data_IF_982644985677
#
_entry.id   IF_982644985677
#
_cell.length_a   1.000
_cell.length_b   1.000
_cell.length_c   1.000
_cell.angle_alpha   90.00
_cell.angle_beta   90.00
_cell.angle_gamma   90.00
#
_symmetry.space_group_name_H-M   'P 1'
#
loop_
_entity.id
_entity.type
_entity.pdbx_description
1 polymer ?
#
# COMPACT_ATOMS: atom_id res chain seq x y z
N UNK A 1 18.20 20.64 -3.79
CA UNK A 1 16.51 19.76 -3.83
C UNK A 1 17.25 18.33 -3.54
N UNK A 2 17.26 17.62 -2.99
CA UNK A 2 17.66 16.35 -2.82
C UNK A 2 16.00 15.46 -3.99
N UNK A 3 16.09 14.92 -4.95
CA UNK A 3 15.34 14.38 -5.13
C UNK A 3 15.00 12.97 -4.56
N UNK A 4 13.33 13.66 -4.09
CA UNK A 4 12.32 12.40 -2.91
C UNK A 4 12.54 11.16 -4.05
N UNK A 5 13.18 10.00 -3.72
CA UNK A 5 13.14 8.70 -4.03
C UNK A 5 11.55 8.16 -4.01
N UNK A 6 11.49 8.34 -5.24
CA UNK A 6 9.86 7.30 -5.23
C UNK A 6 9.70 6.14 -6.10
N UNK A 7 8.94 5.60 -4.88
CA UNK A 7 8.39 4.02 -5.29
C UNK A 7 7.06 3.84 -5.57
N UNK A 8 6.82 3.06 -6.68
CA UNK A 8 5.22 2.24 -6.70
C UNK A 8 5.49 1.10 -6.23
N UNK A 9 4.34 0.61 -5.53
CA UNK A 9 4.17 -0.84 -5.17
C UNK A 9 3.12 -0.97 -5.56
N UNK A 10 3.19 -1.83 -6.59
CA UNK A 10 1.91 -2.90 -7.42
C UNK A 10 1.46 -3.93 -7.06
N UNK A 11 0.03 -3.83 -6.47
CA UNK A 11 -0.56 -5.42 -6.25
C UNK A 11 -1.39 -5.72 -7.31
N UNK A 12 -1.08 -6.49 -8.55
CA UNK A 12 -1.83 -6.69 -9.43
C UNK A 12 -3.11 -8.14 -8.98
N UNK A 13 -2.87 -8.50 -8.14
CA UNK A 13 -3.50 -9.67 -7.59
C UNK A 13 -5.11 -9.25 -7.60
N UNK A 14 -6.13 -9.87 -8.11
CA UNK A 14 -7.55 -9.71 -8.14
C UNK A 14 -8.36 -10.71 -7.17
N UNK A 15 -7.60 -11.39 -6.44
CA UNK A 15 -7.84 -12.23 -5.34
C UNK A 15 -7.72 -11.51 -3.57
N UNK A 16 -6.48 -11.30 -3.37
CA UNK A 16 -6.19 -10.77 -2.34
C UNK A 16 -6.44 -9.05 -2.40
N UNK A 17 -7.45 -8.75 -1.57
CA UNK A 17 -7.17 -7.21 -1.18
C UNK A 17 -5.87 -6.85 -1.15
N UNK A 18 -5.40 -5.82 -1.26
CA UNK A 18 -3.72 -5.48 -1.21
C UNK A 18 -3.85 -4.76 0.08
N UNK A 19 -5.36 -4.19 1.15
CA UNK A 19 -5.36 -3.71 1.87
C UNK A 19 -6.42 -4.44 3.47
N UNK A 20 -6.60 -5.53 3.02
CA UNK A 20 -7.39 -6.39 3.89
C UNK A 20 -6.55 -7.16 5.22
N UNK A 21 -7.43 -8.02 5.71
CA UNK A 21 -7.09 -8.90 6.74
C UNK A 21 -6.36 -10.38 6.52
N UNK A 22 -5.92 -10.39 5.47
CA UNK A 22 -4.98 -11.56 4.79
C UNK A 22 -3.37 -11.25 5.54
N UNK A 23 -2.94 -12.10 5.23
CA UNK A 23 -1.57 -12.57 5.69
C UNK A 23 -0.59 -11.71 4.64
N UNK A 24 -1.15 -11.57 3.15
CA UNK A 24 -0.29 -11.01 2.21
C UNK A 24 -0.86 -9.32 2.57
N UNK A 25 -1.77 -9.10 2.51
CA UNK A 25 -2.07 -7.63 2.85
C UNK A 25 -1.66 -7.23 4.29
N UNK A 26 -1.00 -7.81 5.25
CA UNK A 26 0.25 -7.74 6.27
C UNK A 26 1.45 -7.09 5.84
N UNK A 27 1.62 -8.15 4.93
CA UNK A 27 3.14 -8.32 3.93
C UNK A 27 2.99 -6.57 3.29
N UNK A 28 2.42 -6.58 2.50
CA UNK A 28 2.31 -5.40 1.74
C UNK A 28 2.07 -4.07 2.49
N UNK A 29 1.50 -4.12 4.07
CA UNK A 29 1.63 -2.78 4.64
C UNK A 29 2.86 -2.87 5.31
N UNK A 30 3.68 -4.01 5.69
CA UNK A 30 5.19 -3.97 6.21
C UNK A 30 5.97 -3.48 5.08
N UNK A 31 5.99 -3.60 3.62
CA UNK A 31 6.92 -3.32 2.95
C UNK A 31 6.68 -1.64 3.23
N UNK A 32 5.14 -1.47 2.66
CA UNK A 32 5.10 0.22 2.08
C UNK A 32 5.33 0.77 3.63
N UNK A 33 5.12 0.46 4.71
CA UNK A 33 6.12 1.46 6.30
C UNK A 33 7.44 1.29 5.90
N UNK A 34 8.12 0.45 5.63
CA UNK A 34 9.47 -0.39 5.80
C UNK A 34 10.32 1.19 4.68
N UNK A 35 9.64 1.28 3.83
CA UNK A 35 9.77 2.15 2.33
C UNK A 35 9.70 3.69 2.85
N UNK A 36 8.45 4.26 3.49
CA UNK A 36 8.31 5.30 4.46
C UNK A 36 8.82 5.03 5.42
N UNK A 37 9.18 4.72 6.45
CA UNK A 37 9.93 4.95 6.80
C UNK A 37 11.69 5.18 6.47
N UNK A 38 11.76 4.87 5.30
CA UNK A 38 13.55 5.00 4.77
C UNK A 38 13.62 6.49 4.20
N UNK A 39 11.84 7.23 3.77
CA UNK A 39 12.02 8.24 3.36
C UNK A 39 11.37 8.52 1.96
N UNK A 40 11.38 7.47 1.24
CA UNK A 40 10.47 7.12 0.03
C UNK A 40 9.56 7.60 0.33
N UNK A 41 9.14 8.14 -1.12
CA UNK A 41 7.49 8.86 -1.25
C UNK A 41 7.00 7.39 -2.19
N UNK A 42 6.21 7.00 -1.17
CA UNK A 42 5.39 5.71 -1.81
C UNK A 42 3.97 5.65 -2.47
N UNK A 43 3.62 5.26 -3.47
CA UNK A 43 2.30 5.09 -4.09
C UNK A 43 2.44 3.36 -4.27
N UNK A 44 0.80 3.28 -3.46
CA UNK A 44 0.29 1.72 -3.47
C UNK A 44 -0.51 1.55 -4.96
N UNK A 45 -0.73 0.88 -5.28
CA UNK A 45 -1.44 0.60 -6.82
C UNK A 45 -2.04 -0.90 -6.67
N UNK A 46 -3.71 -0.73 -6.01
CA UNK A 46 -3.72 -2.18 -6.01
C UNK A 46 -5.31 -1.99 -6.53
N UNK A 47 -5.61 -3.71 -7.43
CA UNK A 47 -6.66 -3.81 -8.01
C UNK A 47 -7.90 -3.67 -7.20
N UNK A 48 -8.35 -4.12 -6.06
CA UNK A 48 -9.55 -4.25 -5.62
C UNK A 48 -8.89 -3.38 -3.83
N UNK A 49 -9.62 -2.72 -3.40
CA UNK A 49 -10.04 -2.07 -2.00
C UNK A 49 -11.03 -2.81 -1.59
N UNK A 50 -10.82 -3.01 -0.46
CA UNK A 50 -12.15 -3.94 0.01
C UNK A 50 -12.84 -3.00 1.31
N UNK A 51 -13.93 -3.08 1.61
CA UNK A 51 -14.33 -2.21 2.22
C UNK A 51 -14.11 -1.42 4.07
N UNK A 52 -14.23 -0.35 3.81
CA UNK A 52 -13.71 0.49 4.82
C UNK A 52 -13.08 0.83 6.18
N UNK A 53 -14.46 -0.34 6.92
CA UNK A 53 -14.28 -0.31 8.31
C UNK A 53 -13.03 -0.79 8.48
N UNK A 54 -12.29 -1.62 8.66
CA UNK A 54 -11.00 -2.38 9.18
C UNK A 54 -9.87 -0.92 8.63
N UNK A 55 -10.01 0.09 7.90
CA UNK A 55 -8.79 0.80 7.66
C UNK A 55 -8.53 1.77 8.57
N UNK A 56 -9.45 2.27 8.78
CA UNK A 56 -9.02 3.34 9.67
C UNK A 56 -8.28 3.10 11.13
N UNK A 57 -8.54 1.62 11.23
CA UNK A 57 -7.14 0.85 12.36
C UNK A 57 -6.10 0.77 11.69
N UNK A 58 -5.73 0.61 10.23
CA UNK A 58 -4.37 0.36 9.71
C UNK A 58 -3.93 1.86 8.99
N UNK A 59 -3.82 2.96 9.20
CA UNK A 59 -3.65 3.79 8.11
C UNK A 59 -1.84 3.18 7.62
N UNK A 60 -1.40 3.74 6.34
CA UNK A 60 -0.86 2.80 5.72
C UNK A 60 0.11 4.34 5.13
N UNK A 61 1.30 4.65 5.35
CA UNK A 61 1.91 5.65 4.95
C UNK A 61 2.34 5.95 3.55
N UNK A 62 1.32 5.69 2.38
CA UNK A 62 1.33 6.17 0.65
C UNK A 62 0.01 6.49 0.48
N UNK A 63 0.25 7.22 -1.10
CA UNK A 63 -0.57 7.48 -1.75
C UNK A 63 -1.50 6.32 -2.49
N UNK A 64 -2.66 5.69 -2.13
CA UNK A 64 -3.70 4.64 -2.44
C UNK A 64 -3.60 4.81 -4.18
N UNK A 65 -3.51 4.39 -4.90
CA UNK A 65 -4.23 4.55 -6.15
C UNK A 65 -4.77 2.81 -6.75
N UNK A 66 -6.36 3.31 -7.29
CA UNK A 66 -7.12 1.51 -7.71
C UNK A 66 -6.58 1.51 -8.96
N UNK A 67 -5.96 0.82 -9.51
CA UNK A 67 -5.78 0.26 -11.26
C UNK A 67 -6.45 -1.02 -11.27
N UNK A 68 -7.49 -0.91 -12.13
CA UNK A 68 -8.20 -1.83 -13.05
C UNK A 68 -9.46 -1.27 -13.65
#
# INVERSE_FOLDING_TARGET
>A
MKLGRRVLVWVPDRGVPALGTSGASVHVRGVVRGLAERGYEVTLAVRRIRDHRAYRLAAVPARIVEVG
#
